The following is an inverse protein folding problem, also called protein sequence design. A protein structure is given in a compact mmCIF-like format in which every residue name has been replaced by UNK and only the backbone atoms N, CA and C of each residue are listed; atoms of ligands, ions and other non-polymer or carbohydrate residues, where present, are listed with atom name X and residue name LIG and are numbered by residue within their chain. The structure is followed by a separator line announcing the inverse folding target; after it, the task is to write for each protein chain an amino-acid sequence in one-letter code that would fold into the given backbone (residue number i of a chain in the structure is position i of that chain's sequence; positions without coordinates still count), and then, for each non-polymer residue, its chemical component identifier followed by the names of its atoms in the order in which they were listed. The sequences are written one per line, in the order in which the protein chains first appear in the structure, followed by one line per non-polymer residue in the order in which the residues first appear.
data_IF_296508187108
#
_entry.id   IF_296508187108
#
_cell.length_a   1.000
_cell.length_b   1.000
_cell.length_c   1.000
_cell.angle_alpha   90.00
_cell.angle_beta   90.00
_cell.angle_gamma   90.00
#
_symmetry.space_group_name_H-M   'P 1'
#
loop_
_entity.id
_entity.type
_entity.pdbx_description
1 polymer ?
#
# COMPACT_ATOMS: atom_id res chain seq x y z
N UNK A 1 -48.38 21.39 14.14
CA UNK A 1 -49.13 21.41 15.48
C UNK A 1 -49.03 20.47 16.17
N UNK A 2 -48.43 20.33 17.65
CA UNK A 2 -48.43 19.05 18.35
C UNK A 2 -49.95 19.25 19.08
N UNK A 3 -49.89 17.79 19.56
CA UNK A 3 -49.93 17.60 21.23
C UNK A 3 -48.92 16.56 21.62
N UNK A 4 -48.77 16.79 22.89
CA UNK A 4 -47.45 16.22 23.83
C UNK A 4 -48.52 15.75 25.16
N UNK A 5 -47.85 14.72 25.84
CA UNK A 5 -47.83 14.29 27.28
C UNK A 5 -49.08 13.34 27.73
N UNK A 6 -48.77 12.30 28.51
CA UNK A 6 -48.14 12.43 29.63
C UNK A 6 -47.59 11.03 30.31
N UNK A 7 -46.39 11.30 31.11
CA UNK A 7 -46.02 10.38 32.23
C UNK A 7 -47.00 10.25 33.05
N UNK A 8 -47.51 8.88 33.56
CA UNK A 8 -47.29 8.60 35.36
C UNK A 8 -46.70 7.04 35.69
N UNK A 9 -46.22 7.37 36.16
CA UNK A 9 -45.47 6.09 37.62
C UNK A 9 -46.74 5.27 37.92
N UNK A 10 -46.68 4.04 38.40
CA UNK A 10 -46.80 3.46 39.55
C UNK A 10 -45.93 2.04 40.04
N UNK A 11 -45.56 1.74 40.64
CA UNK A 11 -45.43 0.36 41.59
C UNK A 11 -45.33 0.31 42.90
N UNK A 12 -46.00 -0.99 43.88
CA UNK A 12 -45.27 -2.13 43.96
C UNK A 12 -46.25 -3.38 44.28
N UNK A 13 -45.17 -4.25 44.35
CA UNK A 13 -45.56 -5.21 45.62
C UNK A 13 -46.37 -6.42 45.66
N UNK A 14 -45.87 -7.55 46.24
CA UNK A 14 -45.84 -8.92 45.97
C UNK A 14 -45.38 -9.92 45.32
N UNK A 15 -44.24 -10.98 45.33
CA UNK A 15 -44.19 -11.94 46.18
C UNK A 15 -45.33 -12.91 46.08
N UNK A 16 -45.18 -14.12 45.60
CA UNK A 16 -44.20 -15.01 46.10
C UNK A 16 -44.15 -16.58 45.23
N UNK A 17 -43.43 -17.80 44.89
CA UNK A 17 -42.08 -17.87 45.33
C UNK A 17 -41.63 -18.90 44.77
N UNK A 18 -40.23 -19.19 44.12
CA UNK A 18 -39.33 -20.29 43.69
C UNK A 18 -39.09 -21.24 42.55
N UNK A 19 -38.09 -21.40 42.27
CA UNK A 19 -37.28 -22.66 41.30
C UNK A 19 -37.92 -22.34 39.98
N UNK A 20 -36.41 -21.97 39.00
CA UNK A 20 -35.00 -23.18 39.35
C UNK A 20 -33.78 -22.25 38.58
N UNK A 21 -32.81 -22.41 38.94
CA UNK A 21 -31.51 -22.80 38.29
C UNK A 21 -31.30 -21.79 36.75
N UNK A 22 -30.35 -20.73 36.83
CA UNK A 22 -29.65 -20.23 35.71
C UNK A 22 -28.74 -19.32 35.69
N UNK A 23 -26.92 -19.60 35.80
CA UNK A 23 -25.92 -18.92 36.44
C UNK A 23 -26.13 -17.30 36.16
N UNK A 24 -25.54 -16.23 37.08
CA UNK A 24 -25.51 -14.83 37.04
C UNK A 24 -24.12 -15.29 36.89
N UNK A 25 -23.43 -14.30 35.48
CA UNK A 25 -22.41 -14.53 34.98
C UNK A 25 -21.50 -12.79 35.79
N UNK A 26 -20.24 -13.60 36.54
CA UNK A 26 -20.05 -12.07 37.05
C UNK A 26 -19.77 -11.23 36.27
N UNK A 27 -20.27 -9.78 36.29
CA UNK A 27 -19.77 -8.97 35.46
C UNK A 27 -18.62 -8.30 35.56
N UNK A 28 -17.63 -8.57 34.88
CA UNK A 28 -16.05 -8.07 34.47
C UNK A 28 -16.15 -6.48 34.00
N UNK A 29 -15.29 -5.70 35.33
CA UNK A 29 -15.42 -4.52 35.07
C UNK A 29 -14.24 -3.77 34.83
N UNK A 30 -14.28 -3.07 33.30
CA UNK A 30 -12.49 -2.76 32.73
C UNK A 30 -12.79 -1.00 33.32
N UNK A 31 -11.45 -0.96 33.69
CA UNK A 31 -10.99 0.61 34.00
C UNK A 31 -9.86 0.80 32.82
N UNK A 32 -9.56 2.36 32.58
CA UNK A 32 -9.15 2.73 31.52
C UNK A 32 -8.30 3.99 32.10
N UNK A 33 -7.47 4.28 32.26
CA UNK A 33 -6.39 5.37 33.30
C UNK A 33 -5.18 6.15 31.67
N UNK A 34 -5.79 6.96 31.79
CA UNK A 34 -4.60 7.58 30.81
C UNK A 34 -3.24 8.52 31.19
N UNK A 35 -1.91 8.21 31.13
CA UNK A 35 -1.12 8.82 31.21
C UNK A 35 -0.69 10.05 30.40
N UNK A 36 -1.10 11.22 31.57
CA UNK A 36 -1.10 12.74 31.02
C UNK A 36 0.42 13.15 30.57
N UNK A 37 1.96 12.57 30.39
CA UNK A 37 2.85 13.01 30.23
C UNK A 37 3.28 12.65 29.06
N UNK A 38 2.83 11.93 27.99
CA UNK A 38 3.37 11.97 26.60
C UNK A 38 2.36 11.50 25.63
N UNK A 39 1.63 13.17 24.58
CA UNK A 39 0.43 13.24 23.45
C UNK A 39 0.64 11.89 22.47
N UNK A 40 2.21 11.36 22.67
CA UNK A 40 2.49 10.82 21.20
C UNK A 40 2.47 9.10 21.32
N UNK A 41 2.15 8.81 22.72
CA UNK A 41 1.96 7.33 23.07
C UNK A 41 1.14 7.39 24.23
N UNK A 42 -0.22 6.99 23.51
CA UNK A 42 -1.49 7.04 24.64
C UNK A 42 -0.93 5.55 25.11
N UNK A 43 -1.05 5.02 26.00
CA UNK A 43 -0.90 3.69 27.30
C UNK A 43 -1.87 3.19 27.33
N UNK A 44 -2.92 2.27 26.96
CA UNK A 44 -3.69 1.44 27.59
C UNK A 44 -3.87 0.56 28.56
N UNK A 45 -4.17 0.20 30.02
CA UNK A 45 -4.45 -0.65 30.08
C UNK A 45 -5.13 -1.17 30.79
N UNK A 46 -5.93 -2.43 30.47
CA UNK A 46 -7.04 -3.19 30.61
C UNK A 46 -6.76 -3.69 31.83
N UNK A 47 -7.47 -2.83 32.88
CA UNK A 47 -7.45 -3.93 34.39
C UNK A 47 -8.93 -5.24 34.28
N UNK A 48 -8.76 -6.24 34.97
CA UNK A 48 -9.19 -7.06 35.28
C UNK A 48 -10.23 -6.84 36.85
N UNK A 49 -11.13 -6.69 37.14
CA UNK A 49 -11.62 -6.48 38.65
C UNK A 49 -12.55 -7.75 38.95
N UNK A 50 -11.21 -8.74 39.63
CA UNK A 50 -12.22 -10.30 40.52
C UNK A 50 -12.77 -9.75 41.49
N UNK A 51 -14.02 -9.85 42.07
CA UNK A 51 -14.06 -9.71 43.53
C UNK A 51 -13.90 -10.84 44.34
N UNK A 52 -13.46 -11.71 44.23
CA UNK A 52 -12.88 -13.08 45.35
C UNK A 52 -11.54 -13.10 45.43
N UNK A 53 -10.73 -12.05 44.85
CA UNK A 53 -9.24 -12.13 45.13
C UNK A 53 -8.73 -10.63 44.85
N UNK A 54 -8.34 -9.88 46.09
CA UNK A 54 -7.59 -8.54 45.59
C UNK A 54 -6.37 -8.66 45.27
N UNK A 55 -6.00 -8.68 44.37
CA UNK A 55 -4.87 -9.36 43.47
C UNK A 55 -5.34 -8.15 41.86
N UNK A 56 -4.74 -6.95 41.44
CA UNK A 56 -4.71 -6.54 40.39
C UNK A 56 -3.95 -7.09 39.16
N UNK A 57 -4.36 -7.44 38.09
CA UNK A 57 -3.91 -7.78 37.05
C UNK A 57 -4.29 -6.85 35.84
N UNK A 58 -2.79 -6.44 35.13
CA UNK A 58 -3.09 -5.47 34.09
C UNK A 58 -2.22 -5.86 32.63
N UNK A 59 -3.32 -5.69 32.02
CA UNK A 59 -2.91 -6.47 30.32
C UNK A 59 -2.76 -5.29 29.61
N UNK A 60 -1.49 -5.28 29.00
CA UNK A 60 -1.39 -4.19 28.16
C UNK A 60 -1.48 -4.71 26.41
N UNK A 61 -2.10 -3.74 25.99
CA UNK A 61 -2.60 -3.95 24.98
C UNK A 61 -2.02 -2.76 23.58
N UNK A 62 -1.14 -3.45 22.63
CA UNK A 62 -1.31 -1.87 21.87
C UNK A 62 -1.66 -2.12 20.51
N UNK A 63 -2.25 -2.04 19.94
CA UNK A 63 -2.75 -1.64 18.66
C UNK A 63 -4.53 -1.53 18.78
N UNK A 64 -5.28 -0.23 19.36
CA UNK A 64 -6.79 -0.30 19.24
C UNK A 64 -7.01 0.29 18.24
N UNK A 65 -8.23 0.06 17.35
CA UNK A 65 -8.89 -0.03 16.05
C UNK A 65 -9.05 1.58 15.91
N UNK A 66 -8.80 2.35 15.11
CA UNK A 66 -9.73 4.01 14.72
C UNK A 66 -10.68 3.89 15.38
N UNK A 67 -11.78 3.42 15.12
CA UNK A 67 -13.35 3.16 15.37
C UNK A 67 -13.70 3.18 17.14
N UNK A 68 -12.55 2.64 17.82
CA UNK A 68 -12.54 1.93 19.29
C UNK A 68 -11.98 3.53 19.61
N UNK A 69 -10.63 4.02 19.35
CA UNK A 69 -9.94 5.11 19.39
C UNK A 69 -10.48 6.61 19.31
N UNK A 70 -11.13 6.60 18.54
CA UNK A 70 -12.46 7.50 18.38
C UNK A 70 -13.47 7.77 19.17
N UNK A 71 -14.36 6.52 19.72
CA UNK A 71 -15.51 6.51 20.55
C UNK A 71 -14.69 6.93 21.97
N UNK A 72 -13.68 6.10 22.28
CA UNK A 72 -12.95 6.65 23.53
C UNK A 72 -12.16 8.27 23.76
N UNK A 73 -12.20 9.00 22.85
CA UNK A 73 -12.12 10.26 22.90
C UNK A 73 -13.38 11.48 22.87
N UNK A 74 -14.39 10.43 22.74
CA UNK A 74 -15.32 11.78 22.15
C UNK A 74 -16.38 11.84 24.05
N UNK A 75 -15.94 10.52 24.57
CA UNK A 75 -16.81 9.90 25.75
C UNK A 75 -16.16 10.70 27.16
N UNK A 76 -17.29 11.23 27.41
CA UNK A 76 -17.20 12.05 29.16
C UNK A 76 -16.66 11.13 30.47
N UNK A 77 -15.99 11.57 31.37
CA UNK A 77 -15.62 10.80 32.52
C UNK A 77 -16.49 9.94 33.05
N UNK A 78 -17.94 10.06 32.84
CA UNK A 78 -19.17 9.65 33.44
C UNK A 78 -19.51 8.44 32.56
N UNK A 79 -19.24 8.43 31.09
CA UNK A 79 -20.23 7.90 30.22
C UNK A 79 -19.31 6.18 30.09
N UNK A 80 -20.60 5.45 30.08
CA UNK A 80 -20.31 3.89 30.34
C UNK A 80 -20.77 3.30 28.52
N UNK A 81 -19.53 3.20 27.86
CA UNK A 81 -18.83 2.66 27.04
C UNK A 81 -19.52 0.62 27.02
N UNK A 82 -20.13 0.51 26.51
CA UNK A 82 -20.39 -0.73 26.05
C UNK A 82 -19.67 -1.41 25.22
N UNK A 83 -18.48 -2.24 25.51
CA UNK A 83 -17.78 -2.70 24.66
C UNK A 83 -17.82 -4.13 23.87
N UNK A 84 -18.92 -4.53 24.06
CA UNK A 84 -19.40 -5.97 23.50
C UNK A 84 -20.04 -5.49 22.06
N UNK A 85 -20.58 -4.36 22.19
CA UNK A 85 -21.09 -4.26 20.77
C UNK A 85 -19.91 -3.49 19.42
N UNK A 86 -19.04 -3.32 20.02
CA UNK A 86 -17.76 -2.18 19.37
C UNK A 86 -16.29 -3.23 19.18
N UNK A 87 -16.37 -4.54 19.40
CA UNK A 87 -15.86 -5.86 18.78
C UNK A 87 -16.19 -6.57 17.49
N UNK A 88 -15.26 -6.85 16.48
CA UNK A 88 -15.82 -8.02 15.52
C UNK A 88 -15.91 -9.06 16.16
N UNK A 89 -16.88 -9.84 15.47
CA UNK A 89 -16.68 -11.35 16.24
C UNK A 89 -15.58 -12.06 16.40
N UNK A 90 -14.41 -12.18 15.29
CA UNK A 90 -12.73 -12.73 15.07
C UNK A 90 -12.34 -12.53 16.95
N UNK A 91 -12.37 -11.08 17.90
CA UNK A 91 -12.28 -10.88 19.04
C UNK A 91 -12.93 -11.14 20.15
N UNK A 92 -14.09 -11.68 19.49
CA UNK A 92 -15.54 -12.51 21.00
C UNK A 92 -14.53 -13.71 21.25
N UNK A 93 -13.49 -14.61 20.56
CA UNK A 93 -12.97 -15.46 21.16
C UNK A 93 -11.55 -15.20 22.24
N UNK A 94 -11.60 -13.89 22.10
CA UNK A 94 -10.44 -13.15 23.42
C UNK A 94 -11.23 -13.40 24.66
N UNK A 95 -12.43 -13.55 24.86
CA UNK A 95 -13.59 -13.87 26.21
C UNK A 95 -12.80 -15.38 26.49
N UNK A 96 -12.55 -15.87 26.16
CA UNK A 96 -12.44 -17.36 26.34
C UNK A 96 -11.01 -17.58 27.37
N UNK A 97 -11.17 -18.02 28.51
CA UNK A 97 -9.50 -18.27 29.23
C UNK A 97 -9.17 -19.46 28.37
N UNK A 98 -9.65 -20.54 27.95
CA UNK A 98 -8.07 -21.72 27.34
C UNK A 98 -7.65 -21.34 26.04
N UNK A 99 -8.46 -20.73 24.86
CA UNK A 99 -8.27 -20.11 23.66
C UNK A 99 -6.78 -19.17 24.14
N UNK A 100 -6.96 -18.43 25.44
CA UNK A 100 -5.76 -17.39 25.16
C UNK A 100 -4.80 -17.50 26.18
N UNK A 101 -4.73 -19.29 26.60
CA UNK A 101 -3.42 -19.76 27.22
C UNK A 101 -2.78 -20.65 25.93
N UNK A 102 -3.36 -21.00 25.42
CA UNK A 102 -3.04 -21.96 24.20
C UNK A 102 -2.78 -20.78 22.57
N UNK A 103 -3.14 -19.35 22.78
CA UNK A 103 -2.69 -18.56 22.00
C UNK A 103 -1.08 -18.16 22.32
N UNK A 104 -0.91 -17.96 23.90
CA UNK A 104 0.17 -17.36 24.49
C UNK A 104 1.16 -18.26 24.59
N UNK A 105 1.09 -19.87 24.57
CA UNK A 105 2.44 -20.78 24.12
C UNK A 105 2.76 -20.60 23.21
N UNK A 106 1.63 -20.66 22.22
CA UNK A 106 1.91 -21.35 20.21
C UNK A 106 2.97 -19.49 20.11
N UNK A 107 2.41 -18.52 20.56
CA UNK A 107 3.58 -17.30 20.93
C UNK A 107 4.90 -17.04 21.34
N UNK A 108 4.84 -17.90 22.51
CA UNK A 108 5.79 -17.97 23.19
C UNK A 108 7.23 -19.09 22.38
N UNK A 109 6.42 -19.92 21.65
CA UNK A 109 7.32 -21.01 21.09
C UNK A 109 7.93 -19.89 19.78
N UNK A 110 7.16 -19.30 18.86
CA UNK A 110 7.42 -18.46 17.60
C UNK A 110 8.50 -17.26 17.84
N UNK A 111 8.29 -16.74 19.10
CA UNK A 111 8.99 -15.50 19.51
C UNK A 111 10.63 -16.15 20.22
N UNK A 112 10.72 -17.38 20.28
CA UNK A 112 11.81 -17.91 20.57
C UNK A 112 12.92 -18.49 18.93
N UNK A 113 11.85 -19.02 18.34
CA UNK A 113 12.75 -19.23 17.22
C UNK A 113 12.48 -18.56 15.97
N UNK A 114 11.78 -17.11 16.19
CA UNK A 114 12.14 -15.35 15.77
C UNK A 114 13.48 -14.69 16.57
N UNK A 115 14.19 -14.79 17.52
CA UNK A 115 15.03 -14.16 18.11
C UNK A 115 16.29 -13.81 17.43
N UNK A 116 16.15 -14.88 16.20
CA UNK A 116 17.58 -14.92 15.58
C UNK A 116 17.82 -13.72 14.29
N UNK A 117 16.08 -13.46 14.01
CA UNK A 117 16.12 -12.03 12.41
C UNK A 117 14.98 -11.25 12.94
N UNK A 118 15.88 -10.10 13.74
CA UNK A 118 15.28 -8.92 14.27
C UNK A 118 16.06 -7.44 13.59
N UNK A 119 16.06 -7.30 12.65
CA UNK A 119 16.64 -6.22 12.01
C UNK A 119 15.89 -4.31 12.54
N UNK A 120 16.80 -4.19 13.39
CA UNK A 120 16.50 -2.44 13.41
C UNK A 120 15.41 -1.55 12.87
N UNK A 121 14.62 -1.19 13.40
CA UNK A 121 13.62 -0.55 12.31
C UNK A 121 14.60 0.74 11.39
N UNK A 122 14.22 1.10 10.59
CA UNK A 122 14.80 1.77 9.36
C UNK A 122 14.27 3.59 9.75
N UNK A 123 15.64 3.95 10.58
CA UNK A 123 15.05 5.61 10.64
C UNK A 123 16.23 6.32 10.37
N UNK A 124 16.38 6.15 8.97
CA UNK A 124 17.28 7.26 8.09
C UNK A 124 17.01 8.68 8.70
N UNK A 125 18.02 9.44 9.43
CA UNK A 125 18.51 10.92 10.24
C UNK A 125 17.96 11.77 8.53
N UNK A 126 17.97 13.09 9.35
CA UNK A 126 17.79 14.15 8.35
C UNK A 126 18.93 14.10 7.46
N UNK A 127 19.99 14.26 7.43
CA UNK A 127 21.45 13.84 6.76
C UNK A 127 20.99 12.76 5.99
N UNK A 128 20.87 11.78 6.05
CA UNK A 128 20.78 10.44 5.35
C UNK A 128 19.84 10.58 4.51
N UNK A 129 18.60 11.39 4.49
CA UNK A 129 17.42 11.35 3.84
C UNK A 129 17.45 12.47 2.72
N UNK A 130 18.30 13.51 2.79
CA UNK A 130 18.80 14.08 1.94
C UNK A 130 20.38 13.74 1.16
N UNK A 131 21.08 12.44 1.59
CA UNK A 131 21.98 11.90 0.60
C UNK A 131 21.33 11.29 -0.35
N UNK A 132 20.07 10.26 0.31
CA UNK A 132 19.03 9.64 -0.22
C UNK A 132 18.52 10.40 -1.89
N UNK A 133 18.09 11.67 -1.46
CA UNK A 133 17.39 12.23 -2.15
C UNK A 133 18.45 13.03 -3.28
N UNK A 134 19.54 13.53 -2.88
CA UNK A 134 20.78 13.80 -4.18
C UNK A 134 21.03 12.72 -4.48
N UNK A 135 21.42 11.26 -3.87
CA UNK A 135 21.71 10.20 -5.10
C UNK A 135 20.31 9.79 -5.93
N UNK A 136 18.91 10.16 -5.40
CA UNK A 136 17.86 9.76 -6.16
C UNK A 136 18.19 10.96 -7.62
N UNK A 137 18.19 12.09 -7.06
CA UNK A 137 18.49 13.12 -8.43
C UNK A 137 19.55 12.90 -9.68
N UNK A 138 20.71 12.26 -8.68
CA UNK A 138 21.46 12.12 -9.58
C UNK A 138 21.58 10.73 -10.43
N UNK A 139 20.41 9.99 -10.42
CA UNK A 139 20.41 9.06 -11.17
C UNK A 139 20.82 7.42 -10.16
N UNK A 140 20.21 7.44 -9.06
CA UNK A 140 20.68 6.33 -8.32
C UNK A 140 22.29 6.36 -8.11
N UNK A 141 23.50 6.94 -8.71
CA UNK A 141 24.43 6.75 -7.90
C UNK A 141 25.17 7.93 -7.87
N UNK A 142 26.38 8.23 -7.49
CA UNK A 142 27.16 9.47 -7.60
C UNK A 142 28.62 9.55 -6.62
N UNK A 143 29.34 10.34 -7.19
CA UNK A 143 31.10 10.36 -5.90
C UNK A 143 30.32 10.95 -4.62
N UNK A 144 31.09 10.66 -3.80
CA UNK A 144 31.34 10.97 -2.43
C UNK A 144 31.51 12.81 -2.66
N UNK A 145 32.51 12.88 -3.62
CA UNK A 145 33.12 14.53 -3.50
C UNK A 145 31.63 15.31 -4.28
N UNK A 146 30.88 14.94 -5.19
CA UNK A 146 29.76 15.64 -5.96
C UNK A 146 28.55 15.33 -4.80
N UNK A 147 28.55 14.84 -3.82
CA UNK A 147 27.58 14.85 -2.84
C UNK A 147 28.11 15.38 -1.73
N UNK A 148 29.17 15.80 -1.49
CA UNK A 148 29.79 16.78 -0.43
C UNK A 148 29.45 18.40 -0.75
N UNK A 149 30.18 18.77 -1.64
CA UNK A 149 30.07 20.18 -2.93
C UNK A 149 28.54 20.27 -2.76
N UNK A 150 27.31 19.35 -3.24
CA UNK A 150 25.76 20.07 -3.41
C UNK A 150 24.85 19.56 -2.35
N UNK A 151 25.84 19.19 -1.26
CA UNK A 151 25.07 19.60 0.24
C UNK A 151 25.66 20.21 1.55
N UNK A 152 26.72 20.88 0.60
CA UNK A 152 27.01 22.12 1.81
C UNK A 152 27.80 21.53 2.61
N UNK A 153 28.70 19.92 2.95
CA UNK A 153 29.22 19.62 3.74
C UNK A 153 30.73 18.92 3.37
N UNK A 154 31.17 18.33 4.19
CA UNK A 154 32.41 17.83 4.17
C UNK A 154 32.65 16.27 3.54
N UNK A 155 33.41 15.52 2.84
CA UNK A 155 32.94 13.88 2.43
C UNK A 155 33.24 13.25 3.24
N UNK A 156 33.72 13.46 4.57
CA UNK A 156 34.04 12.45 6.04
C UNK A 156 32.44 12.62 6.03
N UNK A 157 31.28 13.59 6.74
CA UNK A 157 29.99 13.85 6.84
C UNK A 157 29.61 12.80 6.00
N UNK A 158 29.51 12.56 4.81
CA UNK A 158 28.94 12.11 3.51
C UNK A 158 29.14 10.46 3.98
N UNK A 159 30.24 9.95 3.68
CA UNK A 159 31.07 9.05 4.07
C UNK A 159 30.59 8.51 5.69
N UNK A 160 30.43 9.09 6.59
CA UNK A 160 29.65 8.44 7.87
C UNK A 160 28.21 7.91 7.55
N UNK A 161 27.40 8.83 7.05
CA UNK A 161 26.39 9.22 6.78
C UNK A 161 25.55 7.79 5.74
N UNK A 162 26.52 7.70 4.63
CA UNK A 162 26.99 6.44 4.23
C UNK A 162 27.36 5.14 4.32
N UNK A 163 28.36 4.96 5.53
CA UNK A 163 28.51 3.99 6.14
C UNK A 163 27.35 3.29 7.03
N UNK A 164 26.03 4.44 7.36
CA UNK A 164 25.26 4.16 8.32
C UNK A 164 24.18 3.15 7.04
N UNK A 165 24.00 3.95 5.87
CA UNK A 165 22.94 3.60 4.74
C UNK A 165 23.71 2.42 4.46
N UNK A 166 24.29 2.38 4.38
CA UNK A 166 24.84 0.98 3.73
C UNK A 166 25.04 -0.24 4.85
N UNK A 167 25.12 -0.12 6.38
CA UNK A 167 24.75 -1.01 7.28
C UNK A 167 23.12 -1.39 7.49
N UNK A 168 22.71 -0.12 7.03
CA UNK A 168 20.87 -0.39 6.89
C UNK A 168 20.53 -0.91 5.27
N UNK A 169 21.47 -1.62 4.53
CA UNK A 169 21.31 -2.00 3.56
C UNK A 169 20.63 -1.44 2.40
N UNK A 170 20.76 0.34 2.62
CA UNK A 170 19.77 0.89 1.47
C UNK A 170 20.82 1.64 0.37
N UNK A 171 22.17 2.01 0.69
CA UNK A 171 23.34 1.77 0.08
C UNK A 171 24.33 0.70 -0.37
N UNK A 172 25.02 0.99 -1.64
CA UNK A 172 26.32 -0.08 -1.71
C UNK A 172 26.89 0.68 -1.93
N UNK A 173 28.76 0.97 -1.64
CA UNK A 173 29.77 1.97 -1.48
C UNK A 173 30.46 1.04 -2.66
N UNK A 174 31.15 1.75 -3.72
CA UNK A 174 31.80 1.61 -4.95
C UNK A 174 33.22 2.27 -4.49
N UNK A 175 34.09 1.70 -5.63
CA UNK A 175 35.59 2.98 -5.55
C UNK A 175 34.86 3.90 -5.86
N UNK A 176 35.22 5.79 -5.37
CA UNK A 176 35.38 7.08 -5.24
C UNK A 176 33.68 7.55 -5.09
N UNK A 177 33.07 6.13 -4.66
CA UNK A 177 31.55 6.35 -4.43
C UNK A 177 30.69 5.70 -3.97
N UNK A 178 28.87 5.59 -3.86
CA UNK A 178 28.20 5.69 -3.93
C UNK A 178 26.78 5.06 -4.80
N UNK A 179 26.34 4.01 -4.75
CA UNK A 179 25.06 3.54 -5.49
C UNK A 179 23.67 3.20 -4.07
N UNK A 180 22.54 3.48 -4.69
CA UNK A 180 21.42 3.36 -3.98
C UNK A 180 21.58 1.40 -4.63
N UNK A 181 21.10 0.47 -3.59
CA UNK A 181 20.56 -0.87 -4.13
C UNK A 181 19.62 -0.41 -4.44
N UNK A 182 19.14 -1.54 -5.43
CA UNK A 182 17.86 -1.46 -6.30
C UNK A 182 16.75 -0.68 -5.83
N UNK A 183 16.60 0.47 -5.80
CA UNK A 183 15.93 1.15 -4.80
C UNK A 183 14.91 0.54 -4.57
N UNK A 184 14.47 0.39 -3.00
CA UNK A 184 13.27 1.00 -2.51
C UNK A 184 12.30 1.67 -2.61
N UNK A 185 13.61 2.94 -3.07
CA UNK A 185 12.29 4.26 -3.59
C UNK A 185 12.19 4.23 -5.04
N UNK A 186 11.31 4.48 -5.51
CA UNK A 186 11.31 4.60 -6.59
C UNK A 186 11.19 6.33 -7.29
N UNK A 187 12.14 6.76 -8.28
CA UNK A 187 12.50 8.09 -8.69
C UNK A 187 11.06 8.95 -9.28
N UNK A 188 10.82 10.17 -8.73
CA UNK A 188 10.05 11.06 -8.85
C UNK A 188 9.71 10.97 -10.67
N UNK A 189 8.58 11.13 -10.96
CA UNK A 189 7.98 10.96 -12.34
C UNK A 189 8.61 11.36 -13.21
N UNK A 190 8.64 12.65 -12.93
CA UNK A 190 9.36 13.55 -13.89
C UNK A 190 10.91 13.27 -14.60
N UNK A 191 11.62 12.66 -13.35
CA UNK A 191 13.16 11.89 -13.93
C UNK A 191 12.48 10.71 -14.77
N UNK A 192 11.78 9.98 -14.46
CA UNK A 192 11.09 8.51 -14.72
C UNK A 192 10.59 8.75 -16.59
N UNK A 193 9.81 10.08 -16.76
CA UNK A 193 9.73 10.72 -17.84
C UNK A 193 10.76 10.41 -19.22
N UNK A 194 12.11 11.02 -18.57
CA UNK A 194 13.07 11.42 -19.76
C UNK A 194 13.92 9.71 -19.56
N UNK A 195 14.17 9.26 -18.87
CA UNK A 195 14.84 7.49 -18.90
C UNK A 195 13.56 6.76 -20.01
N UNK A 196 14.60 6.09 -20.73
CA UNK A 196 14.38 5.47 -21.61
C UNK A 196 13.19 5.40 -22.39
N UNK A 197 12.89 7.24 -22.61
CA UNK A 197 11.25 7.65 -23.18
C UNK A 197 11.00 7.27 -24.84
N UNK A 198 12.30 7.05 -25.31
CA UNK A 198 12.14 6.50 -26.83
C UNK A 198 11.31 4.89 -26.60
N UNK A 199 11.76 4.18 -26.22
CA UNK A 199 10.99 2.77 -25.53
C UNK A 199 9.69 3.10 -24.92
N UNK A 200 9.63 3.62 -24.19
CA UNK A 200 8.26 3.63 -23.97
C UNK A 200 7.22 4.44 -24.41
N UNK A 201 7.64 5.31 -26.08
CA UNK A 201 7.18 5.76 -27.04
C UNK A 201 6.80 4.15 -27.81
N UNK A 202 7.71 3.26 -27.96
CA UNK A 202 7.02 2.17 -28.50
C UNK A 202 6.31 1.23 -27.92
N UNK A 203 6.69 1.09 -26.60
CA UNK A 203 5.85 0.38 -25.89
C UNK A 203 3.90 1.26 -26.17
N UNK A 204 4.01 2.48 -25.97
CA UNK A 204 2.91 3.25 -26.25
C UNK A 204 2.22 3.29 -27.27
N UNK A 205 2.68 2.95 -28.41
CA UNK A 205 1.86 2.90 -29.74
C UNK A 205 1.63 1.76 -30.12
N UNK A 206 2.43 0.61 -29.21
CA UNK A 206 2.65 -0.89 -29.20
C UNK A 206 0.28 -1.23 -28.84
N UNK A 207 0.60 -0.29 -27.49
CA UNK A 207 -0.53 -0.50 -26.61
C UNK A 207 -1.47 0.04 -27.28
N UNK A 208 -1.66 1.41 -27.79
CA UNK A 208 -2.34 2.02 -28.58
C UNK A 208 -2.98 1.53 -29.64
N UNK A 209 -2.39 0.51 -30.11
CA UNK A 209 -3.12 -0.17 -31.46
C UNK A 209 -3.62 -1.88 -30.53
N UNK A 210 -3.45 -1.72 -29.83
CA UNK A 210 -4.11 -3.08 -29.24
C UNK A 210 -5.76 -2.12 -28.57
N UNK A 211 -6.21 -1.32 -28.47
CA UNK A 211 -6.91 -0.69 -27.84
C UNK A 211 -8.11 -0.17 -29.13
N UNK A 212 -9.54 -0.07 -28.88
CA UNK A 212 -10.62 0.37 -29.95
C UNK A 212 -10.92 1.25 -29.42
N UNK A 213 -11.96 2.12 -30.15
CA UNK A 213 -12.45 3.51 -29.69
C UNK A 213 -14.16 2.93 -28.80
N UNK A 214 -14.03 3.29 -27.84
CA UNK A 214 -15.25 3.17 -27.17
C UNK A 214 -14.64 2.17 -25.82
N UNK A 215 -13.84 1.22 -25.61
CA UNK A 215 -13.09 1.02 -24.69
C UNK A 215 -12.94 1.05 -23.58
N UNK A 216 -13.42 -0.20 -22.38
CA UNK A 216 -13.26 0.83 -20.73
C UNK A 216 -11.61 0.10 -20.08
N UNK A 217 -11.07 1.50 -19.88
CA UNK A 217 -9.56 0.69 -19.85
C UNK A 217 -9.35 1.42 -18.18
N UNK A 218 -8.59 1.02 -17.50
CA UNK A 218 -7.94 1.13 -16.07
C UNK A 218 -5.83 1.88 -16.77
N UNK A 219 -5.55 2.68 -16.53
CA UNK A 219 -4.05 3.24 -16.41
C UNK A 219 -3.75 3.72 -14.94
N UNK A 220 -2.55 2.84 -14.84
CA UNK A 220 -2.23 3.29 -13.31
C UNK A 220 -1.58 4.66 -13.10
N UNK A 221 -0.25 4.95 -12.07
CA UNK A 221 0.70 5.81 -11.86
C UNK A 221 1.98 5.61 -12.37
N UNK A 222 2.07 5.23 -13.28
CA UNK A 222 3.59 4.79 -14.56
C UNK A 222 4.12 6.18 -15.25
N UNK A 223 4.94 6.01 -15.42
CA UNK A 223 5.81 7.19 -16.67
C UNK A 223 5.84 6.34 -18.02
N UNK A 224 5.71 5.00 -18.16
CA UNK A 224 4.97 4.15 -19.25
C UNK A 224 3.57 4.43 -19.56
N UNK A 225 2.89 4.38 -18.25
CA UNK A 225 1.18 4.72 -18.88
C UNK A 225 0.80 6.54 -19.05
N UNK A 226 1.93 6.82 -18.54
CA UNK A 226 1.28 8.31 -19.07
C UNK A 226 2.04 8.98 -20.72
N UNK A 227 3.24 7.93 -21.29
CA UNK A 227 3.30 8.02 -22.74
C UNK A 227 2.26 6.89 -23.03
N UNK A 228 1.39 6.12 -22.85
CA UNK A 228 -0.04 5.33 -23.36
C UNK A 228 -0.73 6.38 -23.37
N UNK A 229 -0.98 7.44 -21.97
CA UNK A 229 -2.42 7.83 -22.16
C UNK A 229 -2.55 9.20 -23.20
N UNK A 230 -0.56 9.44 -23.82
CA UNK A 230 -1.13 10.38 -25.14
C UNK A 230 -0.78 10.14 -26.37
N UNK A 231 -0.51 8.25 -26.23
CA UNK A 231 -0.87 8.19 -27.79
C UNK A 231 -2.12 7.53 -27.68
N UNK A 232 -2.95 7.48 -26.65
CA UNK A 232 -4.13 7.32 -27.18
C UNK A 232 -5.05 8.35 -27.16
N UNK A 233 -4.42 9.92 -27.31
CA UNK A 233 -4.97 10.97 -27.51
C UNK A 233 -6.32 11.07 -29.43
N UNK A 234 -5.48 9.61 -29.39
CA UNK A 234 -6.47 9.84 -31.18
C UNK A 234 -7.54 9.05 -31.04
N UNK A 235 -7.54 8.05 -29.73
CA UNK A 235 -8.93 7.41 -29.96
C UNK A 235 -10.11 8.05 -29.48
N UNK A 236 -11.37 7.82 -29.55
CA UNK A 236 -12.36 8.40 -28.79
C UNK A 236 -13.28 7.73 -28.24
N UNK A 237 -14.19 8.47 -27.38
CA UNK A 237 -15.16 8.18 -26.66
C UNK A 237 -14.76 6.84 -25.65
N UNK A 238 -13.63 6.61 -25.07
CA UNK A 238 -13.29 6.12 -24.01
C UNK A 238 -13.16 6.21 -22.79
N UNK A 239 -13.78 4.75 -22.30
CA UNK A 239 -14.17 4.74 -20.62
C UNK A 239 -13.06 4.52 -19.65
N UNK A 240 -12.51 5.66 -19.58
CA UNK A 240 -10.93 5.45 -18.51
C UNK A 240 -11.04 5.84 -17.30
N UNK A 241 -10.51 4.38 -16.53
CA UNK A 241 -10.66 4.95 -14.95
C UNK A 241 -9.61 4.92 -14.91
N UNK A 242 -8.81 5.94 -13.81
CA UNK A 242 -7.22 6.00 -13.37
C UNK A 242 -7.46 6.74 -12.36
N UNK A 243 -6.12 6.46 -11.38
CA UNK A 243 -6.10 7.22 -10.27
C UNK A 243 -4.28 7.89 -10.17
N UNK A 244 -4.17 8.07 -11.67
CA UNK A 244 -2.65 9.23 -12.63
C UNK A 244 -3.33 10.27 -12.82
N UNK A 245 -2.70 11.93 -12.02
CA UNK A 245 -3.06 13.07 -12.72
C UNK A 245 -2.71 13.12 -14.10
N UNK A 246 -1.13 12.72 -14.52
CA UNK A 246 -0.59 12.40 -15.64
C UNK A 246 -1.83 12.13 -16.86
N UNK A 247 -2.44 10.93 -16.58
CA UNK A 247 -2.89 10.18 -17.65
C UNK A 247 -4.77 10.96 -17.71
N UNK A 248 -4.93 10.93 -16.38
CA UNK A 248 -6.56 11.96 -16.10
C UNK A 248 -6.21 13.36 -17.63
N UNK A 249 -5.28 14.18 -17.00
CA UNK A 249 -4.61 15.40 -17.57
C UNK A 249 -4.61 14.69 -19.67
N UNK A 250 -3.74 13.89 -19.52
CA UNK A 250 -3.86 13.65 -20.87
C UNK A 250 -4.92 13.50 -21.88
N UNK A 251 -6.04 12.53 -21.36
CA UNK A 251 -7.18 12.22 -21.67
C UNK A 251 -8.72 12.75 -21.27
N UNK A 252 -8.62 13.31 -20.28
CA UNK A 252 -9.60 14.49 -20.19
C UNK A 252 -10.18 15.77 -21.14
N UNK A 253 -11.29 15.80 -20.89
CA UNK A 253 -12.07 16.86 -22.30
C UNK A 253 -11.56 16.81 -23.87
N UNK A 254 -11.17 15.35 -24.10
CA UNK A 254 -11.31 15.38 -25.85
C UNK A 254 -12.03 13.68 -26.33
N UNK A 255 -12.18 14.19 -27.58
CA UNK A 255 -12.75 12.88 -28.09
C UNK A 255 -14.21 12.21 -27.86
N UNK A 256 -15.01 13.28 -26.81
CA UNK A 256 -16.04 12.44 -26.12
C UNK A 256 -15.55 11.27 -24.71
N UNK A 257 -14.34 11.21 -24.59
CA UNK A 257 -13.87 10.11 -23.72
C UNK A 257 -14.27 10.59 -22.56
N UNK A 258 -14.81 9.42 -21.58
CA UNK A 258 -15.69 9.57 -20.14
C UNK A 258 -14.35 9.01 -19.27
N UNK A 259 -13.19 10.41 -18.63
CA UNK A 259 -12.52 9.68 -17.52
C UNK A 259 -13.12 10.07 -15.81
N UNK A 260 -12.54 8.91 -15.14
CA UNK A 260 -13.22 8.96 -14.04
C UNK A 260 -11.73 8.94 -13.27
N UNK A 261 -11.60 10.21 -12.14
CA UNK A 261 -10.45 10.25 -11.56
C UNK A 261 -10.90 9.31 -10.64
N UNK A 262 -9.87 7.93 -10.36
CA UNK A 262 -9.95 7.76 -8.59
C UNK A 262 -9.49 8.30 -7.75
N UNK A 263 -10.09 9.42 -6.89
CA UNK A 263 -9.52 10.62 -6.23
C UNK A 263 -8.97 10.50 -4.50
N UNK A 264 -8.40 11.08 -4.31
CA UNK A 264 -8.04 10.51 -3.07
C UNK A 264 -6.80 11.51 -2.15
N UNK A 265 -5.70 11.33 -1.74
CA UNK A 265 -4.51 12.16 -1.39
C UNK A 265 -3.49 11.54 -2.34
N UNK A 266 -3.42 12.80 -3.18
CA UNK A 266 -1.90 12.69 -3.63
C UNK A 266 -0.49 13.55 -3.44
N UNK A 267 -0.12 11.78 -3.75
CA UNK A 267 1.22 11.94 -4.09
C UNK A 267 2.30 12.76 -4.81
N UNK A 268 3.14 13.72 -3.70
CA UNK A 268 3.49 14.95 -4.58
C UNK A 268 4.56 14.58 -5.36
N UNK A 269 5.26 12.97 -5.72
CA UNK A 269 6.74 12.69 -6.22
C UNK A 269 6.15 11.85 -7.78
N UNK A 270 5.26 11.56 -7.73
CA UNK A 270 4.58 11.38 -8.65
C UNK A 270 2.80 11.43 -9.53
N UNK A 271 2.09 12.31 -8.79
CA UNK A 271 0.64 12.54 -9.29
C UNK A 271 -0.24 11.96 -9.06
N UNK A 272 0.23 10.36 -8.25
CA UNK A 272 -0.70 9.78 -8.11
C UNK A 272 -2.07 9.69 -6.60
N UNK A 273 -3.16 9.20 -6.98
CA UNK A 273 -4.28 9.43 -5.78
C UNK A 273 -4.21 8.24 -5.23
N UNK A 274 -4.11 7.97 -3.91
CA UNK A 274 -4.55 7.13 -3.17
C UNK A 274 -5.45 6.94 -1.92
N UNK A 275 -5.12 6.14 -1.10
CA UNK A 275 -6.57 5.55 0.04
C UNK A 275 -7.64 5.23 -0.10
N UNK A 276 -8.40 4.56 0.76
CA UNK A 276 -9.49 3.59 0.86
C UNK A 276 -10.60 3.80 -0.39
N UNK A 277 -11.07 5.12 -0.30
CA UNK A 277 -11.88 5.87 -1.04
C UNK A 277 -11.77 5.58 -2.69
N UNK A 278 -10.58 5.88 -3.36
CA UNK A 278 -9.79 5.59 -4.55
C UNK A 278 -9.92 4.23 -4.83
N UNK A 279 -9.59 3.04 -3.80
CA UNK A 279 -9.91 1.61 -4.13
C UNK A 279 -11.23 1.63 -4.00
N UNK A 280 -12.00 1.96 -3.05
CA UNK A 280 -13.68 1.61 -3.17
C UNK A 280 -14.22 2.53 -4.52
N UNK A 281 -13.20 3.16 -5.25
CA UNK A 281 -14.15 3.48 -6.31
C UNK A 281 -13.81 2.79 -7.53
N UNK A 282 -12.47 2.26 -7.88
CA UNK A 282 -11.95 1.57 -8.71
C UNK A 282 -13.08 -0.15 -8.85
N UNK A 283 -13.72 -0.55 -7.87
CA UNK A 283 -14.66 -1.38 -7.41
C UNK A 283 -15.83 -1.62 -8.21
N UNK A 284 -16.03 -0.52 -7.97
CA UNK A 284 -17.34 -0.16 -9.09
C UNK A 284 -17.34 -0.49 -10.46
N UNK A 285 -16.30 -0.60 -10.75
CA UNK A 285 -15.68 -1.02 -12.33
C UNK A 285 -15.88 -1.99 -12.65
N UNK A 286 -16.54 -2.60 -14.05
CA UNK A 286 -15.70 -3.53 -14.72
C UNK A 286 -14.79 -3.30 -15.99
N UNK A 287 -13.85 -3.75 -16.28
CA UNK A 287 -12.94 -2.64 -17.13
C UNK A 287 -12.38 -4.06 -17.72
N UNK A 288 -12.33 -3.42 -19.52
CA UNK A 288 -11.56 -4.30 -20.65
C UNK A 288 -10.38 -4.54 -20.43
N UNK A 289 -10.00 -3.29 -20.49
CA UNK A 289 -8.36 -3.44 -20.28
C UNK A 289 -7.31 -2.60 -19.22
N UNK A 290 -6.56 -3.85 -18.20
CA UNK A 290 -6.10 -2.73 -17.02
C UNK A 290 -4.53 -2.93 -17.56
N UNK A 291 -4.13 -1.60 -17.77
CA UNK A 291 -2.48 -1.48 -18.22
C UNK A 291 -2.05 -0.61 -16.92
N UNK A 292 -0.97 -1.73 -16.46
CA UNK A 292 -0.51 -1.69 -15.04
C UNK A 292 1.02 -1.56 -15.53
N UNK A 293 2.08 -0.40 -15.13
CA UNK A 293 3.51 -0.75 -15.14
C UNK A 293 3.84 -1.42 -13.96
N UNK A 294 5.55 -1.75 -14.29
CA UNK A 294 6.48 -1.95 -12.92
C UNK A 294 7.33 -1.46 -13.19
N UNK A 295 8.23 -1.59 -11.60
CA UNK A 295 9.25 -1.21 -11.10
C UNK A 295 10.39 -1.75 -11.72
N UNK A 296 9.68 -3.46 -11.28
CA UNK A 296 11.22 -5.05 -12.00
C UNK A 296 10.28 -5.80 -12.34
N UNK A 297 10.89 -7.07 -13.08
CA UNK A 297 10.69 -8.02 -13.27
C UNK A 297 11.67 -9.04 -13.31
N UNK A 298 11.39 -9.78 -12.71
CA UNK A 298 12.20 -11.58 -12.68
C UNK A 298 12.04 -12.54 -12.60
N UNK A 299 12.37 -13.65 -13.26
CA UNK A 299 11.90 -14.94 -13.43
C UNK A 299 11.58 -15.29 -12.40
N UNK A 300 12.14 -15.56 -10.98
CA UNK A 300 11.79 -15.90 -9.45
C UNK A 300 10.48 -15.42 -9.02
N UNK A 301 10.34 -13.56 -9.03
CA UNK A 301 9.30 -13.29 -7.95
C UNK A 301 7.85 -12.34 -9.58
N UNK A 302 8.50 -12.66 -10.48
CA UNK A 302 7.23 -12.20 -11.80
C UNK A 302 7.39 -10.77 -11.45
N UNK A 303 6.34 -9.74 -11.33
CA UNK A 303 5.86 -8.47 -11.72
C UNK A 303 6.02 -8.09 -10.16
N UNK A 304 6.96 -6.89 -9.92
CA UNK A 304 6.97 -6.37 -8.88
C UNK A 304 6.64 -4.45 -8.71
N UNK A 305 6.59 -3.97 -7.65
CA UNK A 305 6.44 -2.48 -7.67
C UNK A 305 7.54 -2.21 -5.82
N UNK A 306 7.47 -1.24 -5.88
CA UNK A 306 8.59 -0.03 -4.98
C UNK A 306 7.96 0.07 -3.65
N UNK A 307 6.22 0.42 -4.42
CA UNK A 307 5.12 0.64 -3.48
C UNK A 307 4.56 -0.13 -3.31
N UNK A 308 3.58 -0.24 -1.83
CA UNK A 308 2.42 -1.64 -1.42
C UNK A 308 1.03 -0.81 -1.78
N UNK A 309 0.81 0.19 -1.70
CA UNK A 309 -0.46 0.67 -2.08
C UNK A 309 -0.61 1.05 -3.37
N UNK A 310 0.57 1.22 -4.54
CA UNK A 310 0.60 1.05 -5.94
C UNK A 310 -0.06 -0.20 -6.06
N UNK A 311 0.55 -1.54 -5.38
CA UNK A 311 0.31 -2.57 -5.70
C UNK A 311 -1.00 -2.95 -5.35
N UNK A 312 -1.76 -2.93 -4.09
CA UNK A 312 -2.92 -3.05 -3.89
C UNK A 312 -4.26 -2.52 -5.01
N UNK A 313 -3.39 -1.38 -5.32
CA UNK A 313 -4.61 -0.45 -6.69
C UNK A 313 -4.49 -1.40 -8.03
N UNK A 314 -2.90 -1.76 -7.92
CA UNK A 314 -2.99 -2.42 -9.66
C UNK A 314 -3.51 -4.37 -9.17
N UNK A 315 -3.47 -4.91 -8.08
CA UNK A 315 -4.34 -5.76 -7.60
C UNK A 315 -6.09 -6.01 -7.81
N UNK A 316 -6.05 -4.87 -7.43
CA UNK A 316 -7.82 -4.68 -7.86
C UNK A 316 -8.37 -4.05 -8.88
N UNK A 317 -7.31 -3.62 -9.79
CA UNK A 317 -7.45 -3.20 -11.28
C UNK A 317 -7.31 -4.35 -11.85
N UNK A 318 -6.30 -5.25 -11.85
CA UNK A 318 -6.58 -6.50 -12.40
C UNK A 318 -7.91 -7.81 -12.29
N UNK A 319 -8.41 -7.66 -10.82
CA UNK A 319 -9.53 -8.59 -10.07
C UNK A 319 -10.61 -7.62 -10.88
N UNK A 320 -10.43 -6.79 -11.48
CA UNK A 320 -12.00 -6.35 -12.55
C UNK A 320 -11.79 -6.46 -14.16
N UNK A 321 -10.47 -6.50 -14.43
CA UNK A 321 -10.20 -6.79 -15.99
C UNK A 321 -10.98 -7.82 -16.53
N UNK A 322 -10.58 -7.52 -17.72
CA UNK A 322 -11.25 -8.71 -18.73
C UNK A 322 -9.70 -8.71 -19.15
N UNK A 323 -8.90 -8.42 -19.48
CA UNK A 323 -7.35 -8.32 -20.01
C UNK A 323 -6.53 -7.61 -19.59
N UNK A 324 -5.50 -8.07 -18.50
CA UNK A 324 -4.63 -7.66 -18.04
C UNK A 324 -2.86 -7.42 -18.28
N UNK A 325 -2.62 -6.06 -19.21
CA UNK A 325 -1.65 -5.82 -19.83
C UNK A 325 -0.31 -5.07 -19.05
N UNK A 326 1.18 -6.22 -18.37
CA UNK A 326 1.94 -5.31 -18.17
C UNK A 326 2.73 -4.30 -18.94
N UNK A 327 3.02 -3.69 -18.75
CA UNK A 327 4.10 -2.67 -19.82
C UNK A 327 5.15 -2.09 -18.91
N UNK A 328 6.19 -2.77 -19.34
CA UNK A 328 7.92 -2.49 -18.97
C UNK A 328 9.50 -1.83 -20.22
N UNK A 329 10.28 -1.24 -19.83
CA UNK A 329 10.76 -0.81 -20.18
C UNK A 329 11.83 -1.59 -20.32
N UNK A 330 12.67 -2.41 -21.17
CA UNK A 330 13.73 -3.67 -21.12
C UNK A 330 14.63 -3.30 -19.77
N UNK A 331 15.45 -1.91 -19.23
CA UNK A 331 15.49 -1.83 -18.34
C UNK A 331 15.29 -2.43 -16.97
N UNK A 332 13.79 -2.84 -16.73
CA UNK A 332 12.84 -3.36 -15.84
C UNK A 332 13.41 -4.99 -15.91
N UNK A 333 13.65 -5.78 -16.40
CA UNK A 333 14.38 -7.08 -16.77
C UNK A 333 15.76 -7.26 -15.55
N UNK A 334 15.57 -8.25 -14.90
CA UNK A 334 16.44 -8.68 -14.28
C UNK A 334 16.94 -7.99 -12.73
N UNK A 335 15.79 -6.70 -12.81
CA UNK A 335 15.64 -6.42 -11.11
C UNK A 335 15.12 -6.68 -10.36
N UNK A 336 14.92 -6.04 -8.95
CA UNK A 336 14.08 -6.81 -7.87
C UNK A 336 13.41 -5.35 -7.60
N UNK A 337 12.27 -5.59 -6.78
CA UNK A 337 11.39 -4.64 -6.21
C UNK A 337 10.79 -5.04 -5.28
N UNK A 338 10.48 -4.67 -3.84
CA UNK A 338 10.55 -5.57 -2.74
C UNK A 338 8.80 -6.13 -2.65
N UNK A 339 7.64 -5.85 -3.28
CA UNK A 339 6.37 -5.68 -3.62
C UNK A 339 6.01 -6.58 -5.12
N UNK A 340 5.76 -7.95 -4.42
CA UNK A 340 5.08 -8.73 -5.38
C UNK A 340 3.98 -8.05 -6.34
N UNK A 341 3.38 -8.01 -7.22
CA UNK A 341 2.05 -7.69 -7.77
C UNK A 341 1.16 -8.99 -7.38
N UNK A 342 0.54 -9.86 -8.11
CA UNK A 342 0.08 -11.19 -8.31
C UNK A 342 0.85 -12.05 -8.73
N UNK A 343 0.69 -13.39 -8.45
CA UNK A 343 1.08 -14.41 -9.30
C UNK A 343 1.12 -14.31 -11.00
N UNK A 344 2.26 -14.60 -11.39
CA UNK A 344 2.49 -13.88 -13.32
C UNK A 344 1.46 -14.20 -13.88
N UNK A 345 -0.07 -15.90 -13.58
CA UNK A 345 -1.25 -16.00 -14.37
C UNK A 345 -2.31 -15.33 -14.15
N UNK A 346 -1.89 -14.52 -13.47
CA UNK A 346 -2.53 -13.18 -13.28
C UNK A 346 -2.95 -11.68 -14.06
N UNK A 347 -1.94 -12.24 -15.41
CA UNK A 347 -1.46 -11.36 -16.44
C UNK A 347 -1.88 -11.73 -17.52
N UNK A 348 -2.46 -10.89 -18.98
CA UNK A 348 -2.40 -11.75 -19.81
C UNK A 348 -1.39 -11.39 -21.45
N UNK A 349 -1.05 -10.12 -20.74
CA UNK A 349 0.41 -9.92 -22.14
C UNK A 349 1.58 -8.88 -20.78
N UNK A 350 2.71 -9.00 -21.50
CA UNK A 350 3.82 -7.50 -21.19
C UNK A 350 3.81 -7.04 -22.95
N UNK A 351 3.92 -6.34 -22.74
CA UNK A 351 4.45 -5.00 -23.52
C UNK A 351 5.69 -4.66 -22.98
N UNK A 352 7.02 -4.69 -24.24
CA UNK A 352 8.30 -4.33 -24.02
C UNK A 352 8.80 -3.81 -25.19
N UNK A 353 10.13 -3.13 -25.01
CA UNK A 353 10.81 -2.71 -26.07
C UNK A 353 11.70 -3.34 -26.70
N UNK A 354 12.21 -4.22 -26.14
CA UNK A 354 13.37 -5.41 -26.14
C UNK A 354 13.20 -7.05 -25.67
N UNK A 355 13.48 -7.72 -26.40
CA UNK A 355 13.39 -9.29 -25.85
C UNK A 355 13.88 -8.96 -24.71
N UNK A 356 13.03 -9.76 -23.73
CA UNK A 356 13.60 -10.40 -22.16
C UNK A 356 14.58 -11.91 -22.53
N UNK A 357 15.39 -11.55 -21.23
CA UNK A 357 16.10 -12.59 -20.74
C UNK A 357 15.47 -14.20 -20.64
N UNK A 358 16.14 -15.16 -21.40
CA UNK A 358 15.39 -16.41 -21.44
C UNK A 358 14.90 -17.11 -20.64
N UNK A 359 15.22 -16.60 -19.17
CA UNK A 359 14.41 -17.04 -17.87
C UNK A 359 13.09 -16.01 -17.54
N UNK A 360 13.01 -14.93 -18.18
CA UNK A 360 11.86 -14.40 -18.23
C UNK A 360 10.86 -14.72 -18.67
N UNK A 361 11.56 -15.19 -20.00
CA UNK A 361 10.44 -15.54 -21.28
C UNK A 361 9.74 -17.00 -20.72
N UNK A 362 10.71 -17.57 -20.34
CA UNK A 362 10.37 -19.18 -19.80
C UNK A 362 9.01 -18.89 -18.64
N UNK A 363 9.52 -18.09 -18.00
CA UNK A 363 8.49 -17.56 -17.17
C UNK A 363 6.90 -17.09 -17.26
N UNK A 364 7.27 -15.95 -18.32
CA UNK A 364 5.93 -16.48 -19.47
C UNK A 364 5.50 -16.90 -20.11
N UNK A 365 6.13 -17.67 -20.90
CA UNK A 365 5.62 -19.12 -21.71
C UNK A 365 4.65 -19.85 -20.39
N UNK A 366 5.25 -20.59 -19.09
CA UNK A 366 5.15 -21.01 -18.65
C UNK A 366 3.05 -20.30 -17.40
N UNK A 367 3.34 -19.09 -17.77
CA UNK A 367 2.31 -18.83 -17.04
C UNK A 367 0.94 -18.34 -18.13
N UNK A 368 1.10 -18.58 -19.70
CA UNK A 368 0.60 -18.49 -20.74
C UNK A 368 0.17 -16.87 -21.13
N UNK A 369 1.51 -15.98 -20.52
CA UNK A 369 1.51 -14.23 -20.91
C UNK A 369 2.33 -14.29 -22.09
N UNK A 370 1.16 -13.62 -23.16
CA UNK A 370 1.89 -13.08 -24.27
C UNK A 370 2.47 -11.86 -24.24
N UNK A 371 3.95 -12.19 -24.94
CA UNK A 371 5.21 -11.29 -25.18
C UNK A 371 4.86 -10.37 -26.63
N UNK A 372 4.75 -8.90 -26.31
CA UNK A 372 4.62 -8.45 -27.62
C UNK A 372 5.65 -7.28 -27.32
N UNK A 373 6.82 -7.46 -28.13
CA UNK A 373 8.07 -6.67 -28.63
C UNK A 373 7.60 -5.42 -29.54
N UNK A 374 7.75 -4.27 -29.13
CA UNK A 374 7.34 -3.00 -29.63
C UNK A 374 8.18 -2.62 -30.52
N UNK A 375 8.48 -3.23 -31.89
CA UNK A 375 9.38 -2.77 -32.90
C UNK A 375 8.81 -1.66 -33.71
N UNK A 376 10.08 -0.77 -33.89
CA UNK A 376 9.51 0.85 -34.82
C UNK A 376 9.07 0.21 -36.01
N UNK A 377 9.07 -0.42 -36.22
CA UNK A 377 8.20 -1.21 -38.01
C UNK A 377 6.83 -1.27 -37.91
N UNK A 378 5.99 -1.22 -36.54
CA UNK A 378 4.60 -1.72 -36.85
C UNK A 378 3.92 -0.24 -36.89
N UNK A 379 4.92 0.99 -36.78
CA UNK A 379 4.43 2.48 -36.62
C UNK A 379 4.07 2.73 -38.27
N UNK A 380 4.72 2.67 -39.17
CA UNK A 380 4.42 3.04 -40.97
C UNK A 380 3.36 2.46 -41.52
N UNK A 381 3.12 1.34 -40.42
CA UNK A 381 1.57 0.58 -41.41
C UNK A 381 0.16 0.84 -40.75
N UNK A 382 0.03 1.81 -40.77
CA UNK A 382 -2.07 2.14 -40.66
C UNK A 382 -1.84 3.83 -40.70
#
# INVERSE_FOLDING_TARGET
MYPVFRRRSHSPSGATAQHSLGAKVPYKRVAVKANPQNETNIWFFVGFWDNSQSNERWILQQNASPQVRFALKTASRSDRIDLQTLMLPSHQRLLDPEAAIELRDRTRNRIRTMSGMSQPPLHANHREREILEELRLAGGASRIQFLAERLGVSEETIRRNIRSLEANGLVTKVHGGVHIKDSMIEPPLHLRMNENAEAKRMIAASVAAMIEDGDTLFLDVGSTTAFIAVALQKHQKLFVVTNALSVAHALATRNGNRVFFAGGELRGHDGGAFGMEAANFLRRFNIHHAILSVGAINATSGFMLHDLEEAEYSREAASRAENCIIVADSAKFGRSAPIVLNEPSSFDVLVTDDMPPADIRFMLERNEIELVVANRQRTEQR
#
